data_IF_741392680221
#
_entry.id   IF_741392680221
#
_cell.length_a   1.000
_cell.length_b   1.000
_cell.length_c   1.000
_cell.angle_alpha   90.00
_cell.angle_beta   90.00
_cell.angle_gamma   90.00
#
_symmetry.space_group_name_H-M   'P 1'
#
loop_
_entity.id
_entity.type
_entity.pdbx_description
1 polymer ?
#
# COMPACT_ATOMS: atom_id res chain seq x y z
N UNK A 1 -19.90 26.97 -27.13
CA UNK A 1 -18.52 27.06 -25.84
C UNK A 1 -19.09 27.26 -24.97
N UNK A 2 -19.36 28.38 -24.32
CA UNK A 2 -20.07 28.85 -22.68
C UNK A 2 -21.35 27.69 -22.53
N UNK A 3 -22.18 28.10 -23.40
CA UNK A 3 -23.11 26.76 -23.64
C UNK A 3 -23.03 25.49 -22.94
N UNK A 4 -21.99 24.47 -23.97
CA UNK A 4 -21.84 23.66 -23.68
C UNK A 4 -21.01 23.82 -21.91
N UNK A 5 -20.50 24.22 -21.64
CA UNK A 5 -19.77 24.36 -19.98
C UNK A 5 -20.87 24.39 -19.67
N UNK A 6 -22.05 25.06 -19.91
CA UNK A 6 -22.78 25.05 -18.87
C UNK A 6 -23.69 23.92 -18.34
N UNK A 7 -24.16 23.18 -19.96
CA UNK A 7 -24.80 21.71 -19.57
C UNK A 7 -23.50 20.66 -18.89
N UNK A 8 -22.58 20.82 -19.10
CA UNK A 8 -21.42 20.13 -18.29
C UNK A 8 -21.63 20.20 -17.23
N UNK A 9 -21.31 21.41 -16.45
CA UNK A 9 -21.62 21.98 -15.06
C UNK A 9 -23.07 21.37 -14.26
N UNK A 10 -24.15 21.80 -15.04
CA UNK A 10 -25.59 20.74 -14.76
C UNK A 10 -25.66 19.62 -14.20
N UNK A 11 -25.18 19.00 -15.73
CA UNK A 11 -24.56 17.28 -15.77
C UNK A 11 -24.22 16.79 -14.73
N UNK A 12 -23.13 16.90 -13.49
CA UNK A 12 -22.37 16.89 -13.03
C UNK A 12 -23.17 17.18 -11.49
N UNK A 13 -24.12 18.05 -11.32
CA UNK A 13 -25.11 18.61 -9.89
C UNK A 13 -26.01 17.80 -9.88
N UNK A 14 -26.21 16.66 -10.81
CA UNK A 14 -27.77 15.61 -10.89
C UNK A 14 -27.21 14.38 -11.04
N UNK A 15 -26.07 14.08 -11.45
CA UNK A 15 -25.65 12.55 -11.15
C UNK A 15 -25.83 11.73 -10.40
N UNK A 16 -26.34 10.75 -10.07
CA UNK A 16 -26.17 9.92 -9.05
C UNK A 16 -25.89 8.36 -9.64
N UNK A 17 -25.37 7.94 -8.17
CA UNK A 17 -24.40 6.00 -8.24
C UNK A 17 -25.68 5.24 -8.56
N UNK A 18 -26.01 4.65 -9.81
CA UNK A 18 -27.24 3.84 -10.25
C UNK A 18 -26.61 2.31 -9.84
N UNK A 19 -25.78 2.13 -9.90
CA UNK A 19 -24.85 0.85 -9.48
C UNK A 19 -23.42 0.53 -9.11
N UNK A 20 -23.86 -0.53 -8.35
CA UNK A 20 -22.23 -0.61 -7.37
C UNK A 20 -22.04 -2.80 -8.20
N UNK A 21 -20.64 -2.39 -8.83
CA UNK A 21 -20.63 -3.87 -9.00
C UNK A 21 -19.31 -4.60 -8.05
N UNK A 22 -19.38 -5.70 -7.96
CA UNK A 22 -18.35 -5.89 -6.97
C UNK A 22 -17.17 -7.14 -7.54
N UNK A 23 -15.84 -6.96 -8.16
CA UNK A 23 -15.71 -8.08 -8.56
C UNK A 23 -14.22 -8.58 -8.20
N UNK A 24 -14.34 -9.78 -8.17
CA UNK A 24 -13.42 -10.74 -7.05
C UNK A 24 -12.88 -11.35 -8.46
N UNK A 25 -11.55 -11.25 -8.37
CA UNK A 25 -9.99 -12.43 -9.23
C UNK A 25 -9.04 -13.00 -8.90
N UNK A 26 -8.73 -13.67 -9.92
CA UNK A 26 -7.08 -14.29 -8.95
C UNK A 26 -6.53 -14.45 -10.59
N UNK A 27 -5.88 -13.29 -10.87
CA UNK A 27 -4.84 -13.14 -12.16
C UNK A 27 -3.42 -14.05 -11.66
N UNK A 28 -3.57 -14.20 -10.58
CA UNK A 28 -2.17 -14.87 -9.90
C UNK A 28 -2.18 -14.75 -8.63
N UNK A 29 -2.58 -13.42 -7.66
CA UNK A 29 -3.10 -12.95 -6.77
C UNK A 29 -4.75 -12.73 -6.09
N UNK A 30 -5.06 -12.61 -5.45
CA UNK A 30 -6.53 -12.47 -5.17
C UNK A 30 -6.46 -10.74 -5.20
N UNK A 31 -7.53 -10.02 -6.04
CA UNK A 31 -8.17 -9.08 -5.87
C UNK A 31 -9.44 -8.35 -5.59
N UNK A 32 -10.09 -7.57 -5.07
CA UNK A 32 -11.19 -7.15 -5.02
C UNK A 32 -11.18 -5.94 -5.37
N UNK A 33 -11.74 -5.66 -6.89
CA UNK A 33 -12.64 -4.70 -7.27
C UNK A 33 -13.78 -3.90 -6.74
N UNK A 34 -13.69 -2.58 -7.13
CA UNK A 34 -15.51 -2.40 -6.82
C UNK A 34 -15.31 -1.37 -8.38
N UNK A 35 -16.19 -1.20 -8.99
CA UNK A 35 -16.78 -0.08 -9.86
C UNK A 35 -17.75 0.13 -9.53
N UNK A 36 -17.91 1.54 -9.48
CA UNK A 36 -19.33 2.58 -9.11
C UNK A 36 -19.98 2.79 -10.42
N UNK A 37 -21.39 2.94 -10.78
CA UNK A 37 -21.77 3.03 -12.34
C UNK A 37 -22.55 4.19 -11.82
N UNK A 38 -22.88 5.51 -12.57
CA UNK A 38 -23.77 6.94 -13.02
C UNK A 38 -24.78 6.70 -13.46
N UNK A 39 -26.17 7.13 -13.57
CA UNK A 39 -26.87 7.08 -14.32
C UNK A 39 -26.47 8.30 -15.17
N UNK A 40 -25.75 8.65 -15.66
CA UNK A 40 -25.22 9.64 -16.99
C UNK A 40 -24.27 8.24 -17.45
N UNK A 41 -23.76 7.30 -17.02
CA UNK A 41 -23.23 6.36 -17.57
C UNK A 41 -21.43 6.49 -17.56
N UNK A 42 -20.99 7.48 -16.44
CA UNK A 42 -19.47 7.32 -16.22
C UNK A 42 -19.28 6.34 -14.94
N UNK A 43 -18.40 6.36 -15.14
CA UNK A 43 -18.06 5.09 -13.93
C UNK A 43 -16.97 5.22 -12.76
N UNK A 44 -16.50 4.90 -11.91
CA UNK A 44 -15.37 4.89 -11.44
C UNK A 44 -15.16 3.92 -10.87
N UNK A 45 -13.67 3.40 -11.02
CA UNK A 45 -12.72 1.80 -10.16
C UNK A 45 -12.11 2.10 -8.96
N UNK A 46 -12.14 1.31 -7.93
CA UNK A 46 -11.24 1.12 -6.96
C UNK A 46 -10.79 0.02 -6.48
N UNK A 47 -10.04 -0.46 -5.78
CA UNK A 47 -9.19 -1.11 -4.69
C UNK A 47 -9.78 -1.54 -3.39
N UNK A 48 -10.44 -2.86 -3.06
CA UNK A 48 -10.60 -2.84 -2.06
C UNK A 48 -10.18 -4.45 -1.08
N UNK A 49 -9.18 -4.83 -1.87
CA UNK A 49 -8.61 -5.93 -1.51
C UNK A 49 -7.80 -6.31 -0.33
N UNK A 50 -8.28 -7.21 0.62
CA UNK A 50 -7.70 -7.37 2.19
C UNK A 50 -7.22 -9.25 2.02
N UNK A 51 -6.24 -9.07 1.78
CA UNK A 51 -5.40 -10.69 1.58
C UNK A 51 -6.15 -12.18 2.46
N UNK A 52 -6.94 -12.54 2.17
CA UNK A 52 -7.65 -13.86 3.22
C UNK A 52 -9.06 -13.95 3.29
N UNK A 53 -9.36 -12.16 3.12
CA UNK A 53 -10.80 -11.66 3.71
C UNK A 53 -11.53 -11.63 2.53
N UNK A 54 -10.93 -11.40 1.53
CA UNK A 54 -11.42 -10.28 0.15
C UNK A 54 -13.22 -10.67 0.07
N UNK A 55 -13.96 -12.33 0.50
CA UNK A 55 -15.13 -12.20 0.68
C UNK A 55 -15.97 -11.86 1.42
N UNK A 56 -15.63 -11.16 2.68
CA UNK A 56 -16.37 -10.71 3.62
C UNK A 56 -16.40 -9.21 3.34
N UNK A 57 -15.02 -8.62 2.95
CA UNK A 57 -15.06 -6.79 2.31
C UNK A 57 -15.68 -6.99 1.24
N UNK A 58 -16.17 -8.13 0.60
CA UNK A 58 -16.92 -8.10 -0.77
C UNK A 58 -18.51 -8.28 -0.64
N UNK A 59 -18.94 -8.64 0.54
CA UNK A 59 -20.15 -9.00 1.35
C UNK A 59 -20.46 -7.84 2.17
N UNK A 60 -19.63 -7.15 2.86
CA UNK A 60 -20.09 -5.84 3.29
C UNK A 60 -20.30 -4.26 2.48
N UNK A 61 -19.28 -4.51 1.19
CA UNK A 61 -19.61 -3.39 0.31
C UNK A 61 -21.45 -3.91 -0.38
N UNK A 62 -21.41 -5.58 -0.99
CA UNK A 62 -22.78 -6.03 -1.49
C UNK A 62 -23.96 -5.48 -0.23
N UNK A 63 -23.18 -5.83 0.65
CA UNK A 63 -24.93 -6.02 1.87
C UNK A 63 -25.10 -4.42 2.67
N UNK A 64 -24.10 -3.92 2.82
CA UNK A 64 -24.18 -3.03 3.84
C UNK A 64 -24.07 -2.20 2.94
N UNK A 65 -23.22 -1.39 1.95
CA UNK A 65 -22.18 -0.34 1.64
C UNK A 65 -23.56 0.07 0.48
N UNK A 66 -23.67 -1.08 -0.55
CA UNK A 66 -24.38 -0.34 -1.63
C UNK A 66 -25.62 -0.24 -1.68
N UNK A 67 -26.84 -0.65 -0.35
CA UNK A 67 -28.22 0.07 -0.19
C UNK A 67 -27.99 1.70 0.53
N UNK A 68 -26.56 2.38 1.03
CA UNK A 68 -26.74 3.53 1.27
C UNK A 68 -25.87 4.42 0.25
N UNK A 69 -25.39 3.41 -0.93
CA UNK A 69 -24.68 4.20 -2.20
C UNK A 69 -25.88 4.51 -3.19
N UNK A 70 -26.61 3.66 -3.72
CA UNK A 70 -27.50 3.63 -4.61
C UNK A 70 -28.07 5.16 -4.33
N UNK A 71 -28.68 5.72 -5.42
CA UNK A 71 -29.10 7.58 -5.57
C UNK A 71 -28.25 8.39 -4.82
N UNK A 72 -27.16 8.01 -4.23
CA UNK A 72 -26.32 9.77 -4.30
C UNK A 72 -25.53 9.92 -4.91
N UNK A 73 -25.28 11.35 -4.83
CA UNK A 73 -24.16 12.23 -5.51
C UNK A 73 -22.97 11.65 -5.40
N UNK A 74 -22.31 11.07 -6.40
CA UNK A 74 -20.86 10.28 -6.41
C UNK A 74 -19.94 11.38 -5.63
N UNK A 75 -20.54 13.15 -6.17
CA UNK A 75 -18.99 13.90 -6.43
C UNK A 75 -19.23 14.18 -4.27
N UNK A 76 -19.76 14.11 -3.49
CA UNK A 76 -19.93 14.16 -2.15
C UNK A 76 -19.07 12.93 -1.45
N UNK A 77 -18.00 13.12 -1.64
CA UNK A 77 -16.93 11.84 -1.77
C UNK A 77 -16.80 12.18 0.42
N UNK A 78 -16.12 13.12 0.91
CA UNK A 78 -16.23 13.08 2.23
C UNK A 78 -17.58 12.80 3.17
N UNK A 79 -18.44 13.48 2.65
CA UNK A 79 -19.68 13.25 3.44
C UNK A 79 -20.27 12.22 3.10
N UNK A 80 -19.84 10.78 2.30
CA UNK A 80 -20.10 9.04 1.96
C UNK A 80 -18.53 8.89 3.03
N UNK A 81 -17.62 9.19 3.28
CA UNK A 81 -16.61 8.72 3.95
C UNK A 81 -17.13 8.96 5.49
N UNK A 82 -17.28 10.36 5.64
CA UNK A 82 -17.79 10.67 7.42
C UNK A 82 -18.48 8.98 7.32
N UNK A 83 -19.68 9.55 6.59
CA UNK A 83 -20.99 8.36 6.58
C UNK A 83 -20.50 7.56 7.56
N UNK A 84 -19.74 6.46 6.47
CA UNK A 84 -19.39 5.19 6.50
C UNK A 84 -18.55 4.63 7.92
N UNK A 85 -17.50 5.85 7.89
CA UNK A 85 -16.31 5.66 9.15
C UNK A 85 -17.05 5.70 10.82
N UNK A 86 -18.39 6.81 10.74
CA UNK A 86 -18.58 7.54 11.60
C UNK A 86 -20.51 7.02 12.04
N UNK A 87 -20.74 6.85 10.53
CA UNK A 87 -22.34 6.09 11.02
C UNK A 87 -22.32 4.21 11.27
N UNK A 88 -21.48 3.47 10.92
CA UNK A 88 -21.33 2.56 11.30
C UNK A 88 -21.16 2.48 13.11
N UNK A 89 -21.25 3.30 13.59
CA UNK A 89 -20.79 3.40 15.13
C UNK A 89 -19.84 2.69 15.69
N UNK A 90 -19.71 1.51 15.17
CA UNK A 90 -18.27 0.28 15.34
C UNK A 90 -17.49 0.65 14.78
N UNK A 91 -16.45 1.68 14.70
CA UNK A 91 -15.33 2.46 13.81
C UNK A 91 -14.32 1.94 13.41
N UNK A 92 -13.92 1.63 12.03
CA UNK A 92 -12.36 1.52 12.14
C UNK A 92 -12.50 -0.61 12.05
N UNK A 93 -11.49 -0.96 11.64
CA UNK A 93 -10.71 -2.28 11.15
C UNK A 93 -10.86 -2.58 9.80
N UNK A 94 -9.98 -3.69 9.36
CA UNK A 94 -9.69 -3.71 8.22
C UNK A 94 -10.38 -3.98 7.18
N UNK A 95 -12.02 -4.94 7.55
CA UNK A 95 -12.61 -5.29 6.54
C UNK A 95 -13.87 -3.72 6.23
N UNK A 96 -14.01 -3.01 7.12
CA UNK A 96 -14.92 -1.70 6.66
C UNK A 96 -13.59 -0.59 6.07
N UNK A 97 -12.40 -0.45 6.42
CA UNK A 97 -11.60 0.38 5.80
C UNK A 97 -11.28 0.12 4.78
N UNK A 98 -10.79 -1.24 4.06
CA UNK A 98 -10.69 -2.12 2.75
C UNK A 98 -12.15 -1.70 1.82
N UNK A 99 -12.98 -1.73 2.23
CA UNK A 99 -14.21 -1.46 1.55
C UNK A 99 -14.49 -0.10 1.37
N UNK A 100 -14.08 0.46 2.11
CA UNK A 100 -14.50 1.89 1.85
C UNK A 100 -13.47 2.60 1.62
N UNK A 101 -12.25 2.20 1.07
CA UNK A 101 -11.14 2.48 0.26
C UNK A 101 -11.62 2.37 -1.27
N UNK A 102 -12.01 1.08 -1.54
CA UNK A 102 -12.70 0.91 -2.88
C UNK A 102 -13.40 2.22 -3.37
N UNK A 103 -14.51 2.04 -2.74
CA UNK A 103 -15.68 3.46 -3.11
C UNK A 103 -14.68 4.40 -3.41
N UNK A 104 -14.21 4.62 -2.21
CA UNK A 104 -13.56 6.16 -1.75
C UNK A 104 -12.01 6.36 -3.11
N UNK A 105 -11.62 5.09 -3.71
CA UNK A 105 -11.12 5.52 -4.86
C UNK A 105 -12.34 5.48 -6.24
N UNK A 106 -13.17 5.10 -5.95
CA UNK A 106 -14.17 5.21 -7.07
C UNK A 106 -15.10 6.08 -7.61
N UNK A 107 -14.90 6.88 -6.18
CA UNK A 107 -15.25 7.85 -6.16
C UNK A 107 -14.85 9.04 -6.99
N UNK A 108 -13.37 9.18 -5.92
CA UNK A 108 -12.47 10.16 -6.56
C UNK A 108 -11.56 10.05 -8.53
N UNK A 109 -11.88 8.75 -9.07
CA UNK A 109 -12.04 8.82 -10.27
C UNK A 109 -12.99 8.98 -11.19
N UNK A 110 -14.29 8.77 -10.46
CA UNK A 110 -15.59 9.16 -11.00
C UNK A 110 -15.09 10.66 -11.19
N UNK A 111 -15.25 11.78 -10.13
CA UNK A 111 -14.70 12.91 -9.92
C UNK A 111 -13.74 13.74 -11.24
N UNK A 112 -12.96 12.76 -11.26
CA UNK A 112 -11.35 12.88 -11.85
C UNK A 112 -12.07 12.75 -13.63
N UNK A 113 -13.19 11.71 -13.89
CA UNK A 113 -13.36 11.50 -15.22
C UNK A 113 -14.48 12.60 -15.98
N UNK A 114 -15.44 12.86 -14.81
CA UNK A 114 -16.28 14.11 -14.70
C UNK A 114 -15.68 15.50 -14.96
N UNK A 115 -14.96 15.86 -14.36
CA UNK A 115 -14.10 17.35 -14.63
C UNK A 115 -12.73 17.11 -15.44
N UNK A 116 -12.82 15.70 -16.71
CA UNK A 116 -11.79 15.63 -16.99
C UNK A 116 -10.47 15.87 -16.64
N UNK A 117 -10.03 15.55 -15.55
CA UNK A 117 -8.56 15.86 -14.67
C UNK A 117 -8.34 14.57 -14.09
N UNK A 118 -6.58 14.75 -14.53
CA UNK A 118 -5.91 13.25 -12.99
C UNK A 118 -5.88 13.51 -12.00
N UNK A 119 -6.20 12.90 -11.34
CA UNK A 119 -6.62 12.65 -9.53
C UNK A 119 -5.59 13.74 -8.93
N UNK A 120 -4.10 13.37 -9.02
CA UNK A 120 -3.46 14.28 -8.69
C UNK A 120 -3.74 16.47 -8.65
N UNK A 121 -4.12 16.45 -9.80
CA UNK A 121 -5.18 17.94 -10.12
C UNK A 121 -5.88 17.96 -9.21
N UNK A 122 -7.01 17.52 -8.80
CA UNK A 122 -8.01 17.66 -7.58
C UNK A 122 -7.30 17.25 -6.53
N UNK A 123 -6.07 16.86 -6.45
CA UNK A 123 -5.32 16.83 -4.76
C UNK A 123 -4.04 18.22 -4.67
N UNK A 124 -4.24 18.98 -5.86
CA UNK A 124 -3.61 20.38 -5.70
C UNK A 124 -2.82 20.65 -6.85
N UNK A 125 -2.05 19.43 -7.34
CA UNK A 125 -1.20 19.61 -8.82
C UNK A 125 0.16 19.21 -8.27
N UNK A 126 0.89 18.82 -9.40
CA UNK A 126 2.35 17.93 -9.20
C UNK A 126 3.36 18.87 -8.40
N UNK A 127 3.91 19.04 -6.96
CA UNK A 127 5.24 18.86 -6.45
C UNK A 127 6.58 18.55 -7.53
N UNK A 128 6.48 17.69 -8.30
CA UNK A 128 7.46 16.17 -8.93
C UNK A 128 7.28 16.12 -9.91
N UNK A 129 7.68 15.45 -10.80
CA UNK A 129 7.17 15.01 -12.41
C UNK A 129 7.76 13.39 -12.13
N UNK A 130 8.43 12.80 -11.42
CA UNK A 130 8.62 11.52 -10.89
C UNK A 130 8.74 10.85 -9.91
N UNK A 131 8.20 9.82 -9.53
CA UNK A 131 8.16 9.31 -8.09
C UNK A 131 9.36 8.17 -7.53
N UNK A 132 10.56 8.70 -7.05
CA UNK A 132 11.53 7.90 -6.69
C UNK A 132 10.68 6.51 -6.15
N UNK A 133 11.48 5.14 -6.21
CA UNK A 133 10.97 3.96 -5.62
C UNK A 133 11.92 2.96 -5.59
N UNK A 134 11.65 2.11 -4.73
CA UNK A 134 12.59 1.05 -4.13
C UNK A 134 11.72 -0.71 -4.39
N UNK A 135 12.76 -1.56 -4.94
CA UNK A 135 12.07 -2.53 -4.63
C UNK A 135 12.24 -3.76 -4.49
N UNK A 136 11.83 -5.05 -3.75
CA UNK A 136 12.06 -5.94 -2.65
C UNK A 136 12.94 -6.97 -3.63
N UNK A 137 14.19 -7.45 -2.68
CA UNK A 137 15.22 -7.89 -3.38
C UNK A 137 15.05 -9.53 -2.42
N UNK A 138 14.13 -10.10 -3.35
CA UNK A 138 13.90 -11.39 -3.07
C UNK A 138 14.64 -12.83 -3.36
N UNK A 139 15.03 -13.88 -2.86
CA UNK A 139 15.64 -14.97 -3.55
C UNK A 139 15.85 -16.30 -2.59
N UNK A 140 16.15 -17.32 -2.56
CA UNK A 140 16.30 -18.49 -1.55
C UNK A 140 16.75 -18.28 -0.52
N UNK A 141 18.76 -17.74 -0.94
CA UNK A 141 19.46 -17.46 -0.32
C UNK A 141 20.05 -16.19 0.03
N UNK A 142 21.05 -16.13 0.66
CA UNK A 142 21.74 -14.59 1.08
C UNK A 142 22.60 -14.01 -0.38
N UNK A 143 23.30 -15.02 -0.53
CA UNK A 143 24.21 -15.41 -1.58
C UNK A 143 23.09 -14.78 -2.94
N UNK A 144 22.17 -15.50 -3.40
CA UNK A 144 21.12 -14.90 -4.19
C UNK A 144 20.17 -13.82 -4.36
N UNK A 145 19.94 -13.17 -3.50
CA UNK A 145 19.65 -11.99 -2.73
C UNK A 145 20.65 -11.04 -2.92
N UNK A 146 21.64 -11.31 -2.43
CA UNK A 146 22.93 -10.03 -2.51
C UNK A 146 23.64 -9.65 -4.24
N UNK A 147 23.62 -10.98 -4.89
CA UNK A 147 23.43 -10.98 -6.72
C UNK A 147 22.46 -10.50 -6.89
N UNK A 148 20.94 -10.72 -6.81
CA UNK A 148 19.78 -9.78 -7.23
C UNK A 148 19.75 -8.31 -7.06
N UNK A 149 20.36 -7.94 -5.70
CA UNK A 149 20.58 -6.67 -5.50
C UNK A 149 21.41 -5.85 -6.30
N UNK A 150 22.31 -6.71 -6.77
CA UNK A 150 23.69 -6.00 -7.64
C UNK A 150 23.15 -5.82 -8.86
N UNK A 151 22.33 -6.64 -9.45
CA UNK A 151 21.85 -6.87 -10.83
C UNK A 151 20.73 -5.53 -10.78
N UNK A 152 19.75 -5.80 -9.96
CA UNK A 152 18.75 -4.40 -9.73
C UNK A 152 19.20 -3.08 -9.72
N UNK A 153 20.18 -2.94 -8.79
CA UNK A 153 21.46 -1.57 -9.46
C UNK A 153 21.41 -1.56 -10.42
N UNK A 154 22.12 -2.63 -11.70
CA UNK A 154 23.30 -2.29 -12.39
C UNK A 154 22.07 -2.03 -13.88
N UNK A 155 21.18 -2.85 -13.57
CA UNK A 155 20.19 -3.18 -14.77
C UNK A 155 19.10 -2.40 -14.93
N UNK A 156 18.30 -2.43 -13.72
CA UNK A 156 17.44 -1.54 -13.67
C UNK A 156 17.37 -0.18 -12.85
N UNK A 157 18.61 0.32 -12.69
CA UNK A 157 19.03 1.49 -11.90
C UNK A 157 18.55 1.88 -10.85
N UNK A 158 17.95 0.82 -9.97
CA UNK A 158 17.18 1.21 -8.64
C UNK A 158 18.56 1.90 -7.72
N UNK A 159 17.74 2.73 -7.27
CA UNK A 159 18.65 3.91 -6.33
C UNK A 159 18.75 3.57 -4.76
N UNK A 160 17.27 2.49 -4.51
CA UNK A 160 17.21 2.46 -3.04
C UNK A 160 16.72 0.76 -3.34
N UNK A 161 17.29 -0.24 -2.28
CA UNK A 161 16.55 -1.00 -2.64
C UNK A 161 16.00 -1.89 -1.28
N UNK A 162 14.99 -3.07 -1.13
CA UNK A 162 14.69 -3.60 -0.01
C UNK A 162 15.31 -4.42 0.43
N UNK A 163 15.70 -4.94 1.89
CA UNK A 163 16.12 -5.97 2.44
C UNK A 163 15.02 -6.94 3.06
N UNK A 164 14.71 -7.83 3.69
CA UNK A 164 14.04 -8.20 4.25
C UNK A 164 14.56 -8.97 5.80
N UNK A 165 14.18 -9.22 6.80
CA UNK A 165 14.40 -10.53 7.73
C UNK A 165 13.78 -11.20 7.39
N UNK A 166 14.81 -12.76 7.47
CA UNK A 166 14.09 -13.71 7.28
C UNK A 166 13.16 -14.45 7.89
N UNK A 167 11.93 -14.64 8.11
CA UNK A 167 11.56 -15.40 8.26
C UNK A 167 11.28 -16.54 6.71
N UNK A 168 11.55 -17.97 6.72
CA UNK A 168 11.34 -18.49 5.76
C UNK A 168 10.35 -18.08 4.73
N UNK A 169 10.45 -17.69 3.35
CA UNK A 169 9.23 -17.22 2.59
C UNK A 169 8.51 -18.75 2.35
N UNK A 170 6.94 -18.57 3.30
CA UNK A 170 6.50 -19.53 2.79
C UNK A 170 6.46 -19.08 1.10
N UNK A 171 6.53 -19.98 0.90
CA UNK A 171 6.71 -20.48 -1.10
C UNK A 171 5.24 -19.76 -1.54
N UNK A 172 4.43 -18.46 -1.12
CA UNK A 172 2.81 -18.08 -1.50
C UNK A 172 3.51 -16.86 -1.05
N UNK A 173 3.32 -16.00 -2.31
CA UNK A 173 2.47 -14.22 -2.17
C UNK A 173 1.58 -14.22 -1.26
N UNK A 174 1.37 -13.45 -0.70
CA UNK A 174 0.15 -12.80 -0.18
C UNK A 174 -0.75 -12.95 -1.13
N UNK A 175 -1.90 -13.36 -0.57
CA UNK A 175 -3.12 -13.93 -1.50
C UNK A 175 -2.94 -14.96 -2.96
N UNK A 176 -1.61 -15.81 -3.04
CA UNK A 176 -1.78 -16.52 -3.94
C UNK A 176 -1.72 -17.96 -3.93
N UNK A 177 -2.57 -18.19 -2.66
CA UNK A 177 -3.24 -19.64 -2.36
C UNK A 177 -2.20 -20.55 -2.27
N UNK A 178 -1.94 -21.12 -0.90
CA UNK A 178 -1.73 -21.72 0.03
C UNK A 178 -3.49 -22.73 0.12
N UNK A 179 -3.78 -23.55 -0.62
CA UNK A 179 -4.63 -23.88 -0.23
C UNK A 179 -4.67 -25.11 0.92
N UNK A 180 -4.12 -25.44 1.12
CA UNK A 180 -3.85 -26.73 2.41
C UNK A 180 -3.36 -25.79 3.65
N UNK A 181 -3.56 -24.27 4.01
CA UNK A 181 -3.16 -23.45 4.72
C UNK A 181 -1.59 -23.66 5.08
N UNK A 182 -1.26 -22.54 5.94
CA UNK A 182 0.31 -22.42 5.79
C UNK A 182 0.91 -23.28 6.54
N UNK A 183 2.12 -23.76 5.29
CA UNK A 183 3.48 -24.41 5.89
C UNK A 183 4.41 -23.19 6.25
N UNK A 184 4.71 -22.98 7.16
CA UNK A 184 6.10 -21.78 7.77
C UNK A 184 7.00 -22.68 8.09
N UNK A 185 8.09 -23.34 7.86
CA UNK A 185 9.59 -23.73 8.29
C UNK A 185 9.62 -22.36 9.80
N UNK A 186 9.98 -23.17 10.98
CA UNK A 186 9.81 -22.90 12.34
C UNK A 186 11.12 -21.87 12.27
N UNK A 187 11.46 -21.07 12.56
CA UNK A 187 12.27 -19.55 13.16
C UNK A 187 12.63 -19.27 14.55
N UNK A 188 13.52 -18.59 14.89
CA UNK A 188 13.89 -17.82 16.01
C UNK A 188 14.70 -16.46 15.58
N UNK A 189 14.13 -15.67 16.18
CA UNK A 189 14.82 -13.98 16.32
C UNK A 189 16.05 -14.47 16.56
N UNK A 190 16.59 -15.13 17.32
CA UNK A 190 17.83 -14.92 17.84
C UNK A 190 19.21 -15.52 17.02
N UNK A 191 18.96 -16.72 15.89
CA UNK A 191 19.32 -16.62 15.13
C UNK A 191 19.22 -15.38 13.72
N UNK A 192 17.99 -15.25 13.38
CA UNK A 192 18.22 -14.30 12.68
C UNK A 192 18.82 -13.02 12.86
N UNK A 193 18.83 -12.72 14.03
CA UNK A 193 20.33 -11.08 14.26
C UNK A 193 21.14 -11.44 13.54
N UNK A 194 21.92 -12.70 14.09
CA UNK A 194 23.31 -12.83 13.29
C UNK A 194 23.15 -12.85 11.91
N UNK A 195 21.91 -13.67 11.12
CA UNK A 195 22.31 -13.38 10.15
C UNK A 195 22.18 -12.58 9.23
N UNK A 196 21.42 -11.21 9.82
CA UNK A 196 20.56 -9.93 8.73
C UNK A 196 21.92 -9.06 9.16
N UNK A 197 22.52 -8.75 10.01
CA UNK A 197 24.14 -8.19 9.97
C UNK A 197 24.70 -8.72 8.93
N UNK A 198 25.13 -9.63 8.59
CA UNK A 198 25.97 -10.33 7.83
C UNK A 198 25.32 -10.07 6.54
N UNK A 199 24.33 -10.55 6.02
CA UNK A 199 23.41 -10.26 5.02
C UNK A 199 23.66 -8.83 3.99
N UNK A 200 22.95 -7.87 5.57
CA UNK A 200 23.00 -6.45 4.86
C UNK A 200 24.46 -6.05 4.70
N UNK A 201 26.13 -6.10 5.13
CA UNK A 201 27.16 -5.66 5.17
C UNK A 201 27.66 -6.42 3.66
N UNK A 202 27.17 -7.67 3.51
CA UNK A 202 27.84 -8.61 2.19
C UNK A 202 26.55 -7.76 1.21
N UNK A 203 25.65 -7.49 0.79
CA UNK A 203 25.10 -6.50 -0.05
C UNK A 203 25.71 -5.20 -0.07
N UNK A 204 25.99 -4.57 1.53
CA UNK A 204 26.34 -3.09 1.24
C UNK A 204 27.59 -3.02 0.50
N UNK A 205 28.39 -4.26 0.69
CA UNK A 205 29.47 -4.20 0.06
C UNK A 205 29.77 -4.29 -1.72
N UNK A 206 28.64 -5.29 -1.91
CA UNK A 206 28.49 -5.44 -3.35
C UNK A 206 27.55 -3.79 -4.25
N UNK A 207 27.10 -3.76 -3.58
CA UNK A 207 26.24 -1.83 -4.00
C UNK A 207 27.07 -0.52 -3.83
N UNK A 208 27.79 -0.75 -3.10
CA UNK A 208 28.59 0.41 -2.73
C UNK A 208 27.45 1.62 -1.94
N UNK A 209 28.04 2.17 -1.70
CA UNK A 209 27.42 3.93 -0.58
C UNK A 209 26.47 4.48 -1.29
N UNK A 210 26.37 4.19 -2.50
CA UNK A 210 25.21 5.11 -3.61
C UNK A 210 24.42 5.02 -3.28
N UNK A 211 24.13 3.27 -3.17
CA UNK A 211 22.61 2.84 -3.05
C UNK A 211 22.06 3.14 -1.65
N UNK A 212 20.74 3.28 -1.40
CA UNK A 212 20.23 3.21 -0.15
C UNK A 212 19.29 1.52 -0.23
N UNK A 213 19.84 1.11 0.96
CA UNK A 213 19.48 -0.42 1.49
C UNK A 213 18.47 -0.13 2.68
N UNK A 214 17.35 -0.37 2.52
CA UNK A 214 15.94 -0.65 3.54
C UNK A 214 16.40 -1.81 4.03
N UNK A 215 16.05 -1.86 5.56
CA UNK A 215 15.56 -3.37 6.39
C UNK A 215 14.46 -3.67 6.97
N UNK A 216 13.90 -4.58 6.37
CA UNK A 216 12.38 -4.17 7.16
C UNK A 216 12.99 -5.55 8.28
N UNK A 217 11.84 -5.34 9.37
CA UNK A 217 11.92 -6.12 10.39
C UNK A 217 10.47 -6.25 10.85
N UNK A 218 9.72 -6.44 9.91
CA UNK A 218 8.36 -6.62 9.87
C UNK A 218 7.66 -7.47 10.60
N UNK A 219 7.55 -6.17 11.87
CA UNK A 219 6.95 -6.21 13.49
C UNK A 219 7.55 -7.71 14.04
N UNK A 220 8.59 -8.37 13.68
CA UNK A 220 8.82 -9.97 14.34
C UNK A 220 9.92 -9.88 15.35
N UNK A 221 10.39 -9.13 15.80
CA UNK A 221 11.39 -8.46 16.85
C UNK A 221 10.71 -7.98 17.97
N UNK A 222 11.00 -8.13 19.22
CA UNK A 222 10.71 -7.05 20.59
C UNK A 222 11.57 -6.30 20.56
N UNK A 223 11.44 -5.09 21.04
CA UNK A 223 12.22 -3.85 21.56
C UNK A 223 13.76 -4.02 21.45
N UNK A 224 14.25 -4.85 22.54
CA UNK A 224 15.25 -5.02 22.71
C UNK A 224 16.19 -6.23 21.72
N UNK A 225 15.22 -6.67 20.84
CA UNK A 225 16.04 -7.14 19.69
C UNK A 225 16.20 -6.40 18.01
N UNK A 226 14.79 -5.54 17.79
CA UNK A 226 15.15 -4.88 16.90
C UNK A 226 16.38 -3.59 17.24
N UNK A 227 16.19 -2.97 18.80
CA UNK A 227 17.34 -2.23 19.10
C UNK A 227 19.05 -2.57 18.87
N UNK A 228 19.04 -4.03 19.31
CA UNK A 228 20.50 -4.98 19.02
C UNK A 228 20.94 -4.70 17.31
N UNK A 229 19.73 -4.88 16.80
CA UNK A 229 19.93 -5.59 14.79
C UNK A 229 20.24 -4.24 14.57
N UNK A 230 19.24 -3.11 14.84
CA UNK A 230 19.56 -1.63 14.66
C UNK A 230 21.21 -0.88 14.70
N UNK A 231 21.53 -0.97 15.73
CA UNK A 231 22.91 -0.82 16.51
C UNK A 231 23.88 -1.40 15.52
N UNK A 232 23.68 -2.73 14.98
CA UNK A 232 24.89 -3.23 14.44
C UNK A 232 25.07 -2.95 12.80
N UNK A 233 23.57 -2.20 12.19
CA UNK A 233 23.42 -1.99 10.92
C UNK A 233 23.70 -0.61 10.96
N UNK A 234 23.80 0.42 11.64
CA UNK A 234 23.74 1.92 11.84
C UNK A 234 25.41 2.51 11.43
N UNK A 235 26.44 1.36 11.33
CA UNK A 235 27.94 1.71 11.22
C UNK A 235 27.90 1.98 9.69
N UNK A 236 26.67 0.77 8.86
CA UNK A 236 26.77 0.87 7.17
C UNK A 236 25.38 1.52 6.61
N UNK A 237 25.04 2.65 7.47
CA UNK A 237 24.27 3.70 6.73
C UNK A 237 22.85 3.24 6.03
N UNK A 238 21.74 2.58 6.44
CA UNK A 238 20.53 1.98 6.38
C UNK A 238 19.71 3.19 5.60
N UNK A 239 19.55 3.08 5.17
CA UNK A 239 18.32 4.17 4.19
C UNK A 239 17.17 4.56 5.51
N UNK A 240 16.48 3.52 6.19
CA UNK A 240 15.89 3.32 6.56
C UNK A 240 15.49 1.44 7.40
N UNK A 241 15.02 2.00 8.70
CA UNK A 241 14.59 0.69 9.05
C UNK A 241 13.31 0.67 9.00
N UNK A 242 12.55 -0.84 8.42
CA UNK A 242 11.01 -0.77 8.42
C UNK A 242 10.64 -1.34 9.53
N UNK A 243 9.22 -0.75 9.87
CA UNK A 243 8.53 -1.81 10.77
C UNK A 243 9.23 -2.85 12.08
N UNK A 244 10.03 -1.90 12.94
CA UNK A 244 11.26 -2.41 14.09
C UNK A 244 10.57 -3.29 14.81
N UNK A 245 9.58 -2.94 15.13
CA UNK A 245 8.02 -3.30 16.50
C UNK A 245 7.19 -3.59 15.94
N UNK A 246 6.15 -4.42 16.61
CA UNK A 246 4.73 -4.59 16.59
C UNK A 246 3.93 -3.44 16.76
N UNK A 247 2.91 -2.73 16.26
CA UNK A 247 2.42 -1.18 16.05
C UNK A 247 1.41 -1.56 17.76
N UNK A 248 1.26 -2.77 18.03
CA UNK A 248 0.16 -2.92 19.26
C UNK A 248 0.53 -1.91 20.25
N UNK A 249 1.62 -1.56 20.43
CA UNK A 249 2.10 -0.38 21.58
C UNK A 249 3.00 0.54 21.15
N UNK A 250 2.53 1.60 21.04
CA UNK A 250 3.44 3.06 20.60
C UNK A 250 4.88 2.79 21.53
N UNK A 251 4.66 2.57 23.17
CA UNK A 251 5.72 2.50 23.97
C UNK A 251 7.16 2.01 23.61
N UNK A 252 6.70 0.43 23.03
CA UNK A 252 7.78 -0.19 21.78
C UNK A 252 8.74 0.53 21.08
N UNK A 253 7.91 1.31 20.10
CA UNK A 253 8.32 1.99 18.82
C UNK A 253 9.21 3.20 19.83
N UNK A 254 8.47 4.07 20.59
CA UNK A 254 9.37 4.51 21.50
C UNK A 254 10.83 4.31 21.63
N UNK A 255 10.58 3.06 22.74
CA UNK A 255 11.91 2.38 23.01
C UNK A 255 12.97 2.25 21.94
N UNK A 256 12.90 1.96 21.11
CA UNK A 256 13.47 2.05 19.66
C UNK A 256 13.88 3.34 19.39
N UNK A 257 13.15 4.33 18.89
CA UNK A 257 13.38 5.61 18.51
C UNK A 257 14.38 6.30 19.00
N UNK A 258 13.95 5.94 20.58
CA UNK A 258 15.27 6.63 22.02
C UNK A 258 16.44 6.14 21.67
N UNK A 259 17.26 4.92 21.18
CA UNK A 259 18.28 4.22 20.95
C UNK A 259 19.10 4.40 19.50
N UNK A 260 18.49 4.70 18.56
CA UNK A 260 19.06 4.40 17.44
C UNK A 260 18.56 5.96 16.92
N UNK A 261 19.87 6.83 16.34
CA UNK A 261 19.65 7.54 14.89
C UNK A 261 19.09 7.23 13.83
N UNK A 262 19.29 5.85 13.47
CA UNK A 262 18.41 5.38 12.13
C UNK A 262 17.26 6.39 11.49
N UNK A 263 16.61 6.30 10.70
CA UNK A 263 15.54 6.65 9.95
C UNK A 263 14.18 5.40 10.34
N UNK A 264 13.78 5.70 10.77
CA UNK A 264 12.47 4.73 10.58
C UNK A 264 11.31 5.30 10.09
N UNK A 265 11.04 4.03 9.29
CA UNK A 265 9.38 3.80 9.02
C UNK A 265 9.04 2.78 9.14
N UNK A 266 7.37 3.14 9.25
CA UNK A 266 6.60 2.54 10.04
C UNK A 266 5.14 2.79 9.66
N UNK A 267 4.19 1.83 9.72
CA UNK A 267 2.79 2.10 10.16
C UNK A 267 1.85 1.01 8.99
N UNK A 268 2.30 -0.06 8.03
CA UNK A 268 1.41 -0.33 7.19
C UNK A 268 -0.04 -1.46 7.76
N UNK A 269 -0.19 -0.97 9.04
CA UNK A 269 -0.46 -2.18 9.65
C UNK A 269 -1.70 -1.06 10.55
N UNK A 270 -1.35 -0.04 10.31
CA UNK A 270 -2.11 1.61 10.87
C UNK A 270 -3.70 1.15 10.16
N UNK A 271 -4.92 1.40 10.62
CA UNK A 271 -6.15 2.05 9.94
C UNK A 271 -6.14 2.73 10.04
N UNK A 272 -5.87 3.98 10.26
CA UNK A 272 -7.00 5.67 10.69
C UNK A 272 -5.86 6.67 10.84
N UNK A 273 -5.87 7.89 10.32
CA UNK A 273 -4.73 8.82 11.08
C UNK A 273 -4.86 8.93 12.43
N UNK A 274 -5.77 8.07 13.41
CA UNK A 274 -6.08 8.21 14.84
C UNK A 274 -4.64 7.54 15.66
N UNK A 275 -4.73 5.91 15.18
CA UNK A 275 -3.64 5.17 14.81
C UNK A 275 -1.91 5.69 14.59
N UNK A 276 -2.23 6.55 13.33
CA UNK A 276 -0.88 7.35 13.07
C UNK A 276 -0.18 8.25 13.75
N UNK A 277 -1.51 8.79 14.69
CA UNK A 277 -1.33 10.43 15.38
C UNK A 277 -0.26 10.37 16.32
N UNK A 278 -0.40 9.75 17.47
CA UNK A 278 1.05 9.35 18.53
C UNK A 278 2.55 9.20 17.61
N UNK A 279 3.07 8.31 16.69
CA UNK A 279 3.79 8.09 15.77
C UNK A 279 4.31 9.31 15.42
N UNK A 280 3.57 10.24 14.75
CA UNK A 280 3.80 11.66 13.96
C UNK A 280 4.22 12.47 14.86
N UNK A 281 3.12 13.08 15.63
CA UNK A 281 3.31 13.93 16.61
C UNK A 281 4.48 13.78 17.44
N UNK A 282 4.57 12.37 18.10
CA UNK A 282 6.03 12.28 18.87
C UNK A 282 7.18 12.32 18.38
N UNK A 283 6.96 12.64 16.81
CA UNK A 283 8.50 12.60 16.25
C UNK A 283 9.20 11.03 16.29
N UNK A 284 8.56 9.76 16.01
CA UNK A 284 8.56 8.28 16.61
C UNK A 284 9.41 7.68 15.34
N UNK A 285 9.05 8.33 14.14
CA UNK A 285 8.61 8.08 12.59
C UNK A 285 9.64 9.42 12.13
N UNK A 286 10.54 8.81 10.97
CA UNK A 286 10.48 9.94 9.66
C UNK A 286 10.15 9.51 7.87
N UNK A 287 9.43 8.08 8.77
CA UNK A 287 8.39 8.02 7.48
C UNK A 287 6.82 7.18 7.95
N UNK A 288 5.91 7.90 7.21
CA UNK A 288 4.65 6.95 7.75
C UNK A 288 4.45 6.31 6.52
N UNK A 289 4.17 4.89 6.52
CA UNK A 289 4.22 4.07 5.83
C UNK A 289 3.20 3.10 5.44
N UNK A 290 1.64 4.01 5.49
CA UNK A 290 0.14 3.58 5.98
C UNK A 290 -0.24 2.86 4.77
N UNK A 291 -0.67 1.57 4.24
CA UNK A 291 -1.40 0.77 3.36
C UNK A 291 -2.31 1.67 3.23
N UNK A 292 -3.27 2.76 1.71
CA UNK A 292 -4.03 3.20 1.55
C UNK A 292 -5.20 2.23 1.67
N UNK A 293 -5.35 1.34 0.95
CA UNK A 293 -6.31 0.15 1.25
C UNK A 293 -6.64 0.42 3.14
N UNK A 294 -6.07 0.09 3.65
CA UNK A 294 -6.16 -0.35 5.56
C UNK A 294 -6.88 1.42 5.68
N UNK A 295 -6.33 2.06 5.48
CA UNK A 295 -6.94 3.69 6.43
C UNK A 295 -7.80 3.83 5.19
N UNK A 296 -8.48 3.50 4.58
CA UNK A 296 -10.19 3.74 4.11
C UNK A 296 -9.88 4.92 3.04
N UNK A 297 -8.63 5.04 1.91
CA UNK A 297 -8.55 5.19 0.32
C UNK A 297 -7.86 6.86 0.31
N UNK A 298 -7.87 7.48 -0.39
CA UNK A 298 -7.21 8.95 -0.84
C UNK A 298 -7.89 10.04 0.25
N UNK A 299 -8.85 9.88 0.64
CA UNK A 299 -9.40 11.05 1.61
C UNK A 299 -8.98 11.06 2.57
N UNK A 300 -8.60 9.87 3.25
CA UNK A 300 -7.71 9.82 4.53
C UNK A 300 -6.08 9.83 4.54
N UNK A 301 -5.80 8.95 3.55
CA UNK A 301 -4.24 9.38 2.85
C UNK A 301 -4.11 10.79 2.98
N UNK A 302 -4.52 11.33 2.00
CA UNK A 302 -4.61 12.97 2.08
C UNK A 302 -4.34 13.85 3.62
N UNK A 303 -4.91 13.03 4.37
CA UNK A 303 -5.12 14.25 6.05
C UNK A 303 -4.45 13.40 6.70
N UNK A 304 -3.69 12.09 6.67
CA UNK A 304 -1.88 11.93 7.18
C UNK A 304 -0.69 12.31 6.31
N UNK A 305 -1.04 12.65 5.12
CA UNK A 305 -0.17 13.44 4.75
C UNK A 305 0.30 14.75 5.26
N UNK A 306 -0.73 15.37 5.34
CA UNK A 306 -0.97 16.66 5.88
C UNK A 306 -0.47 16.63 7.18
N UNK A 307 -0.80 16.00 8.36
CA UNK A 307 -0.52 15.42 9.47
C UNK A 307 1.08 15.81 9.35
N UNK A 308 1.58 14.67 8.60
CA UNK A 308 2.93 14.26 8.77
C UNK A 308 3.80 15.14 8.11
N UNK A 309 3.44 16.04 7.03
CA UNK A 309 3.98 17.29 6.83
C UNK A 309 4.25 18.44 7.74
N UNK A 310 3.35 18.04 8.55
CA UNK A 310 3.52 19.41 10.19
C UNK A 310 4.35 19.17 10.92
N UNK A 311 4.87 17.88 11.23
CA UNK A 311 6.00 17.36 11.80
C UNK A 311 7.05 16.64 11.25
N UNK A 312 7.61 17.20 10.25
CA UNK A 312 8.50 17.03 8.90
C UNK A 312 9.01 15.56 8.93
N UNK A 313 7.83 14.73 8.37
CA UNK A 313 7.49 13.14 8.72
C UNK A 313 7.22 13.02 6.90
N UNK A 314 7.90 12.33 6.52
CA UNK A 314 7.50 12.04 5.25
C UNK A 314 6.76 10.83 4.84
N UNK A 315 6.10 10.95 3.78
CA UNK A 315 4.86 9.76 3.41
C UNK A 315 6.23 8.56 2.67
N UNK A 316 5.61 7.38 2.69
CA UNK A 316 6.31 6.39 1.92
C UNK A 316 5.03 5.46 2.32
N UNK A 317 4.28 5.28 1.41
CA UNK A 317 2.79 4.58 0.90
C UNK A 317 3.02 2.83 1.05
N UNK A 318 2.68 2.41 1.56
CA UNK A 318 2.84 0.40 1.32
C UNK A 318 2.29 0.25 0.16
N UNK A 319 3.24 -0.43 -0.85
CA UNK A 319 2.73 -1.02 -2.39
C UNK A 319 3.86 -2.13 -2.65
N UNK A 320 3.41 -3.24 -1.96
CA UNK A 320 3.93 -4.25 -2.41
C UNK A 320 3.54 -5.00 -3.58
N UNK A 321 3.59 -6.17 -3.94
CA UNK A 321 3.05 -6.72 -5.28
C UNK A 321 1.60 -7.29 -5.02
N UNK A 322 1.15 -7.28 -3.98
CA UNK A 322 0.04 -7.67 -3.66
C UNK A 322 -1.15 -6.36 -3.35
N UNK A 323 -1.06 -5.24 -3.95
CA UNK A 323 -1.43 -4.28 -4.23
C UNK A 323 -1.86 -4.38 -5.51
N UNK A 324 -2.61 -3.76 -6.06
CA UNK A 324 -3.29 -4.02 -7.81
C UNK A 324 -2.52 -2.67 -8.23
N UNK A 325 -2.70 -2.15 -9.33
CA UNK A 325 -2.13 -1.17 -10.39
C UNK A 325 -3.38 0.06 -9.84
N UNK A 326 -4.44 -0.46 -9.89
CA UNK A 326 -5.07 0.84 -9.04
C UNK A 326 -4.58 1.46 -8.04
N UNK A 327 -4.17 0.96 -6.84
CA UNK A 327 -3.70 1.28 -5.68
C UNK A 327 -2.68 1.76 -6.15
N UNK A 328 -1.14 1.25 -6.91
CA UNK A 328 -0.37 1.49 -7.20
C UNK A 328 -0.58 3.27 -8.45
N UNK A 329 -1.36 3.50 -8.49
CA UNK A 329 -1.84 4.72 -9.42
C UNK A 329 -2.22 5.98 -8.52
N UNK A 330 -2.95 5.21 -7.76
CA UNK A 330 -3.50 5.95 -6.28
C UNK A 330 -1.64 6.76 -5.21
N UNK A 331 -1.28 5.90 -5.14
CA UNK A 331 0.08 6.12 -4.18
C UNK A 331 0.71 7.31 -5.47
N UNK A 332 1.12 6.85 -6.62
CA UNK A 332 1.75 7.88 -7.43
C UNK A 332 0.91 8.90 -7.97
N UNK A 333 -0.28 9.38 -8.03
CA UNK A 333 -0.79 10.58 -7.69
C UNK A 333 -0.61 11.09 -6.00
N UNK A 334 -1.10 10.82 -4.75
CA UNK A 334 -0.29 11.39 -3.89
C UNK A 334 1.07 11.79 -4.12
N UNK A 335 1.51 10.68 -4.36
CA UNK A 335 3.07 10.84 -4.10
C UNK A 335 3.60 12.52 -5.15
N UNK A 336 2.79 12.47 -6.27
CA UNK A 336 3.19 13.30 -7.04
C UNK A 336 3.03 15.04 -6.26
N UNK A 337 1.59 15.00 -5.58
CA UNK A 337 1.04 16.31 -5.36
C UNK A 337 1.64 16.41 -3.64
N UNK A 338 1.78 15.78 -2.67
CA UNK A 338 2.58 15.71 -1.43
C UNK A 338 3.76 16.11 -1.40
N UNK A 339 4.23 17.11 -0.88
CA UNK A 339 5.21 17.45 -0.51
C UNK A 339 6.27 17.39 0.01
N UNK A 340 5.50 16.40 1.26
CA UNK A 340 6.84 15.61 2.29
C UNK A 340 6.61 13.85 1.58
N UNK A 341 6.71 13.96 0.29
CA UNK A 341 7.09 12.18 -0.29
C UNK A 341 8.27 12.28 -0.02
N UNK A 342 8.47 10.89 0.38
CA UNK A 342 10.03 10.83 0.54
C UNK A 342 10.44 8.97 -0.43
N UNK A 343 9.66 8.16 -0.27
CA UNK A 343 9.96 7.03 -1.05
C UNK A 343 8.80 6.42 -1.87
N UNK A 344 8.51 5.81 -2.73
CA UNK A 344 7.41 4.68 -2.98
C UNK A 344 7.74 3.55 -3.23
N UNK A 345 7.60 2.30 -2.35
CA UNK A 345 7.47 0.61 -2.29
C UNK A 345 7.08 0.14 -4.09
N UNK A 346 7.73 -0.47 -5.07
CA UNK A 346 7.39 -0.40 -6.14
C UNK A 346 7.34 -2.74 -6.03
N UNK A 347 6.24 -3.07 -5.69
CA UNK A 347 5.89 -4.22 -6.07
C UNK A 347 6.17 -5.22 -7.10
N UNK A 348 6.46 -4.46 -7.96
CA UNK A 348 6.77 -5.06 -9.61
C UNK A 348 5.53 -5.77 -9.74
N UNK A 349 4.15 -4.98 -10.40
CA UNK A 349 3.16 -5.71 -10.65
C UNK A 349 3.12 -6.56 -11.89
N UNK A 350 2.80 -8.44 -11.36
CA UNK A 350 2.63 -9.03 -12.25
C UNK A 350 2.00 -8.70 -13.34
N UNK A 351 2.33 -9.32 -14.49
CA UNK A 351 2.18 -8.91 -16.14
C UNK A 351 0.77 -10.24 -16.00
N UNK A 352 0.15 -10.77 -15.21
CA UNK A 352 -1.38 -11.36 -15.32
C UNK A 352 -2.38 -10.41 -14.93
N UNK A 353 -1.98 -9.95 -13.76
CA UNK A 353 -3.05 -8.57 -13.59
C UNK A 353 -3.09 -7.37 -14.28
N UNK A 354 -2.10 -7.21 -15.33
CA UNK A 354 -2.02 -6.35 -16.15
C UNK A 354 -3.36 -6.66 -17.32
N UNK A 355 -3.45 -8.03 -17.80
CA UNK A 355 -4.52 -8.16 -18.46
C UNK A 355 -6.02 -8.30 -17.52
N UNK A 356 -6.13 -7.85 -16.81
CA UNK A 356 -7.39 -7.82 -15.78
C UNK A 356 -7.64 -6.06 -15.72
N UNK A 357 -6.58 -5.29 -15.14
CA UNK A 357 -6.38 -4.33 -14.76
C UNK A 357 -5.12 -3.35 -16.02
N UNK A 358 -6.04 -2.44 -17.32
CA UNK A 358 -4.90 -1.37 -17.59
C UNK A 358 -4.99 -0.20 -16.94
N UNK A 359 -3.46 0.83 -17.13
CA UNK A 359 -2.86 1.54 -16.75
C UNK A 359 -2.21 1.14 -15.51
N UNK A 360 -2.20 2.22 -14.99
CA UNK A 360 -0.71 2.08 -13.43
C UNK A 360 0.32 2.18 -14.13
N UNK A 361 1.54 2.94 -12.58
CA UNK A 361 2.94 3.27 -13.05
C UNK A 361 3.48 2.55 -13.68
N UNK A 362 4.77 3.43 -14.79
CA UNK A 362 5.90 2.48 -15.66
C UNK A 362 6.78 2.83 -14.99
N UNK A 363 7.46 2.02 -14.78
CA UNK A 363 9.21 2.03 -13.98
C UNK A 363 9.95 1.89 -14.97
N UNK A 364 10.91 3.34 -14.54
CA UNK A 364 11.95 3.32 -15.66
C UNK A 364 13.47 4.09 -14.66
N UNK A 365 14.34 3.26 -14.56
CA UNK A 365 15.07 3.65 -13.96
C UNK A 365 15.46 4.15 -12.65
N UNK A 366 14.84 3.75 -11.80
CA UNK A 366 14.43 3.99 -10.58
C UNK A 366 13.62 5.14 -9.60
N UNK A 367 12.87 4.96 -10.98
CA UNK A 367 11.43 6.06 -10.86
C UNK A 367 10.49 5.64 -11.35
N UNK A 368 9.11 5.72 -11.05
CA UNK A 368 7.80 5.74 -11.40
C UNK A 368 7.36 6.86 -12.68
N UNK A 369 6.61 6.46 -13.34
CA UNK A 369 5.94 7.81 -14.42
C UNK A 369 4.23 6.91 -13.97
N UNK A 370 3.52 7.91 -14.70
CA UNK A 370 1.96 7.58 -14.77
C UNK A 370 1.54 8.44 -16.02
N UNK A 371 0.72 7.78 -17.11
CA UNK A 371 0.18 8.62 -18.22
C UNK A 371 -0.83 9.69 -17.78
N UNK A 372 -0.67 11.29 -17.89
CA UNK A 372 -2.29 11.81 -17.83
C UNK A 372 -2.70 11.73 -18.40
N UNK A 373 -4.49 10.89 -17.32
CA UNK A 373 -5.53 10.71 -17.87
C UNK A 373 -6.71 11.12 -16.95
N UNK A 374 -7.75 11.49 -17.45
CA UNK A 374 -8.90 11.50 -16.40
C UNK A 374 -9.05 10.67 -15.33
N UNK A 375 -9.21 10.83 -13.88
CA UNK A 375 -9.33 10.07 -12.48
C UNK A 375 -7.98 9.44 -12.56
N UNK A 376 -8.11 8.46 -11.90
CA UNK A 376 -6.82 7.36 -11.33
C UNK A 376 -6.07 7.06 -12.73
N UNK A 377 -6.50 7.11 -13.59
CA UNK A 377 -6.19 6.56 -15.15
C UNK A 377 -5.77 4.84 -15.08
N UNK A 378 -6.56 4.24 -14.78
CA UNK A 378 -6.53 2.74 -14.48
C UNK A 378 -8.22 2.39 -15.14
N UNK A 379 -8.38 1.44 -15.50
CA UNK A 379 -9.53 0.62 -16.16
C UNK A 379 -9.37 -0.84 -15.53
N UNK A 380 -10.93 -1.45 -15.34
CA UNK A 380 -10.85 -2.89 -15.01
C UNK A 380 -11.48 -3.71 -16.16
N UNK A 381 -11.18 -4.63 -17.37
CA UNK A 381 -11.44 -5.22 -17.97
C UNK A 381 -12.72 -6.73 -17.12
N UNK A 382 -13.82 -6.23 -17.27
CA UNK A 382 -14.58 -7.49 -16.35
C UNK A 382 -14.55 -8.72 -16.87
N UNK A 383 -14.32 -9.25 -18.54
CA UNK A 383 -14.38 -10.18 -19.14
C UNK A 383 -13.07 -10.97 -19.13
N UNK A 384 -11.98 -10.04 -19.22
CA UNK A 384 -10.66 -10.88 -18.52
C UNK A 384 -10.66 -11.39 -17.22
N UNK A 385 -11.39 -10.24 -16.28
CA UNK A 385 -10.97 -11.08 -14.51
C UNK A 385 -11.96 -11.83 -14.36
N UNK A 386 -13.30 -12.06 -15.50
CA UNK A 386 -13.93 -13.94 -15.35
C UNK A 386 -13.31 -14.96 -15.68
N UNK A 387 -12.06 -14.62 -16.31
CA UNK A 387 -10.82 -15.91 -16.84
C UNK A 387 -9.80 -16.50 -15.34
N UNK A 388 -9.71 -15.27 -14.80
CA UNK A 388 -9.42 -15.33 -13.54
C UNK A 388 -10.23 -15.73 -11.89
N UNK A 389 -10.98 -17.14 -12.03
CA UNK A 389 -12.11 -16.83 -10.74
C UNK A 389 -10.87 -16.76 -9.25
N UNK A 390 -12.02 -16.08 -8.77
CA UNK A 390 -11.44 -16.23 -7.37
C UNK A 390 -11.09 -17.77 -6.85
N UNK A 391 -9.96 -17.73 -5.91
CA UNK A 391 -9.34 -19.03 -5.05
C UNK A 391 -9.05 -18.63 -3.75
N UNK A 392 -9.70 -19.20 -2.98
CA UNK A 392 -9.18 -18.53 -1.57
C UNK A 392 -7.71 -19.12 -1.58
N UNK A 393 -7.10 -18.38 -0.63
CA UNK A 393 -5.88 -18.04 0.24
C UNK A 393 -6.32 -17.72 1.63
N UNK A 394 -4.69 -17.83 2.16
CA UNK A 394 -4.85 -18.07 3.58
C UNK A 394 -3.66 -17.14 3.88
N UNK A 395 -3.43 -16.35 4.70
CA UNK A 395 -2.29 -15.78 5.17
C UNK A 395 -1.21 -16.99 6.04
N UNK A 396 0.23 -16.77 5.54
CA UNK A 396 0.94 -17.69 6.34
C UNK A 396 1.28 -17.40 7.67
N UNK A 397 1.20 -18.76 8.71
CA UNK A 397 0.93 -18.24 9.86
C UNK A 397 2.46 -19.01 10.15
N UNK A 398 3.10 -17.95 10.70
CA UNK A 398 4.79 -18.13 11.28
C UNK A 398 4.54 -18.74 12.70
N UNK A 399 5.91 -19.53 13.30
CA UNK A 399 6.03 -20.09 14.38
C UNK A 399 7.13 -20.35 14.67
N UNK A 400 7.39 -20.14 16.02
CA UNK A 400 9.47 -20.30 16.71
C UNK A 400 9.42 -22.06 16.74
N UNK A 401 10.60 -22.20 16.51
CA UNK A 401 10.83 -23.44 17.02
C UNK A 401 9.99 -24.22 17.94
N UNK A 402 9.62 -23.52 19.32
CA UNK A 402 9.10 -24.22 20.32
C UNK A 402 7.05 -24.47 19.67
N UNK A 403 7.27 -23.70 19.09
CA UNK A 403 5.75 -24.05 18.17
C UNK A 403 4.94 -22.51 18.51
N UNK A 404 5.16 -21.81 19.38
CA UNK A 404 4.44 -20.37 19.32
C UNK A 404 4.38 -19.77 18.47
N UNK A 405 3.18 -18.82 18.45
CA UNK A 405 3.12 -18.12 17.06
C UNK A 405 3.73 -16.68 17.91
N UNK A 406 4.19 -16.28 15.79
CA UNK A 406 5.09 -15.43 15.69
C UNK A 406 4.49 -13.83 15.06
N UNK A 407 4.72 -12.99 15.29
CA UNK A 407 4.10 -12.15 13.48
C UNK A 407 4.53 -12.54 12.55
N UNK A 408 3.80 -12.37 11.25
CA UNK A 408 4.13 -12.82 10.41
C UNK A 408 5.32 -11.89 9.20
#
# INVERSE_FOLDING_TARGET
>A
TLQRSAQTAQGVLTMKIEQVKVILTSPNQNYLFVKLITDSGVYGVGDASLNGQEHTVADFITSFLTPILIGRDPTQIEDFWQLVYRGAYWRGGNIVMSALCGVDMALWDILGKVTGQPLYRLLGGKVRDKVLCYSHVLGKTNEEKAALAASYVKERGLKVIRLRAGAPAANGTLGGGVQDGPKVEPWTPEEEIYNTVEFFIRVREQVGREVGIIYDLHERFSPAQAIRIIRQLEPYDPFFIEDPVAPDCIASLRSVREKTSVPIAFGELYKSRHECLPAITGRLVDYIRCDVIRIGGITEARKIAVLAETYDVKTAWHGPNDVSPITHAVNWHLNVSEYNFGIQEDGSVDTLVKQVVSGGPVYRDGYLYLEDRPGIGCDIDEAAAEKYPFRRAYIPVCRSSDGSLTNW
#
